data_IF_311297748022
#
_entry.id   IF_311297748022
#
_cell.length_a   1.000
_cell.length_b   1.000
_cell.length_c   1.000
_cell.angle_alpha   90.00
_cell.angle_beta   90.00
_cell.angle_gamma   90.00
#
_symmetry.space_group_name_H-M   'P 1'
#
loop_
_entity.id
_entity.type
_entity.pdbx_description
1 polymer ?
#
# COMPACT_ATOMS: atom_id res chain seq x y z
N UNK A 1 52.29 -54.68 -22.57
CA UNK A 1 50.94 -55.27 -22.34
C UNK A 1 50.85 -55.00 -20.99
N UNK A 2 50.65 -53.87 -20.50
CA UNK A 2 49.79 -53.26 -20.21
C UNK A 2 49.06 -53.86 -18.61
N UNK A 3 48.57 -53.27 -17.67
CA UNK A 3 48.04 -52.37 -16.95
C UNK A 3 48.75 -51.49 -15.30
N UNK A 4 48.56 -50.34 -15.09
CA UNK A 4 48.54 -49.68 -14.07
C UNK A 4 47.82 -50.10 -13.83
N UNK A 5 47.39 -50.88 -11.65
CA UNK A 5 46.00 -50.30 -11.22
C UNK A 5 46.18 -49.16 -10.64
N UNK A 6 45.46 -48.51 -11.18
CA UNK A 6 44.72 -47.00 -10.80
C UNK A 6 43.87 -46.80 -9.34
N UNK A 7 44.83 -46.28 -8.71
CA UNK A 7 43.40 -46.26 -7.26
C UNK A 7 42.71 -45.19 -7.61
N UNK A 8 41.61 -45.80 -7.70
CA UNK A 8 40.00 -44.71 -7.16
C UNK A 8 40.27 -44.26 -6.16
N UNK A 9 41.31 -43.16 -5.80
CA UNK A 9 41.65 -42.54 -4.15
C UNK A 9 41.16 -40.82 -4.23
N UNK A 10 40.75 -40.39 -5.32
CA UNK A 10 40.62 -38.87 -5.53
C UNK A 10 39.07 -38.37 -5.34
N UNK A 11 38.17 -38.91 -5.83
CA UNK A 11 36.82 -38.67 -6.17
C UNK A 11 36.04 -38.14 -4.75
N UNK A 12 36.63 -38.64 -3.41
CA UNK A 12 35.87 -38.50 -1.95
C UNK A 12 35.73 -37.06 -2.20
N UNK A 13 36.88 -36.09 -2.19
CA UNK A 13 37.24 -34.72 -1.68
C UNK A 13 36.04 -33.95 -2.37
N UNK A 14 35.77 -34.39 -3.62
CA UNK A 14 34.92 -33.79 -4.26
C UNK A 14 33.36 -33.42 -4.04
N UNK A 15 32.85 -34.92 -3.80
CA UNK A 15 31.67 -35.16 -3.36
C UNK A 15 31.31 -34.32 -1.96
N UNK A 16 31.79 -34.65 -1.21
CA UNK A 16 31.78 -34.18 -0.03
C UNK A 16 31.80 -32.36 -0.51
N UNK A 17 32.15 -31.96 -0.79
CA UNK A 17 32.39 -30.34 -1.45
C UNK A 17 30.55 -29.77 -1.84
N UNK A 18 30.02 -30.57 -2.86
CA UNK A 18 29.19 -30.30 -3.24
C UNK A 18 27.61 -30.54 -2.27
N UNK A 19 27.58 -31.85 -1.31
CA UNK A 19 26.96 -31.77 -0.71
C UNK A 19 26.43 -30.80 0.48
N UNK A 20 27.86 -29.91 0.65
CA UNK A 20 27.45 -28.86 1.52
C UNK A 20 27.06 -27.54 0.87
N UNK A 21 27.19 -27.22 -0.66
CA UNK A 21 26.62 -26.10 -1.24
C UNK A 21 24.98 -26.90 -1.04
N UNK A 22 24.48 -27.55 -0.88
CA UNK A 22 22.82 -27.87 -0.81
C UNK A 22 22.21 -27.66 0.67
N UNK A 23 23.17 -27.41 1.61
CA UNK A 23 23.08 -27.25 3.25
C UNK A 23 22.91 -25.54 3.32
N UNK A 24 23.65 -24.99 2.10
CA UNK A 24 23.09 -23.27 2.30
C UNK A 24 23.21 -22.38 0.75
N UNK A 25 22.25 -23.65 0.28
CA UNK A 25 21.05 -22.63 -0.68
C UNK A 25 19.49 -22.26 0.08
N UNK A 26 20.12 -21.41 0.94
CA UNK A 26 18.51 -20.69 1.18
C UNK A 26 18.12 -20.15 -0.14
N UNK A 27 17.05 -20.77 -0.25
CA UNK A 27 16.21 -19.75 -1.79
C UNK A 27 16.23 -18.15 -0.73
N UNK A 28 16.36 -17.51 -1.66
CA UNK A 28 16.59 -15.95 -0.78
C UNK A 28 15.56 -15.77 -0.48
N UNK A 29 15.33 -15.63 0.86
CA UNK A 29 14.59 -15.21 1.39
C UNK A 29 14.53 -13.41 0.62
N UNK A 30 13.58 -13.37 -0.08
CA UNK A 30 13.20 -12.44 -0.81
C UNK A 30 12.32 -11.10 0.51
N UNK A 31 13.87 -10.03 0.97
CA UNK A 31 13.18 -9.57 2.13
C UNK A 31 12.07 -8.82 2.20
N UNK A 32 10.80 -9.49 2.67
CA UNK A 32 9.87 -8.46 2.23
C UNK A 32 10.30 -7.81 3.65
N UNK A 33 10.35 -6.28 2.42
CA UNK A 33 10.55 -5.15 2.92
C UNK A 33 9.25 -4.94 3.93
N UNK A 34 8.88 -4.73 5.25
CA UNK A 34 8.21 -4.45 6.18
C UNK A 34 6.94 -3.29 5.67
N UNK A 35 6.23 -3.69 5.08
CA UNK A 35 5.29 -2.83 4.35
C UNK A 35 5.33 -1.72 5.44
N UNK A 36 5.04 -0.45 4.40
CA UNK A 36 5.58 0.87 5.57
C UNK A 36 4.34 1.22 5.93
N UNK A 37 3.48 1.19 7.89
CA UNK A 37 2.40 1.46 8.05
C UNK A 37 1.90 3.12 8.35
N UNK A 38 1.00 3.35 7.57
CA UNK A 38 0.28 4.40 7.73
C UNK A 38 -0.60 4.27 9.38
N UNK A 39 -0.49 5.88 9.52
CA UNK A 39 -1.69 6.22 10.91
C UNK A 39 -2.38 6.95 10.08
N UNK A 40 -3.89 7.25 9.99
CA UNK A 40 -4.93 8.01 9.29
C UNK A 40 -5.53 8.60 10.81
N UNK A 41 -5.42 10.40 11.15
CA UNK A 41 -5.76 10.34 12.08
C UNK A 41 -7.00 11.52 11.36
N UNK A 42 -7.99 11.40 11.66
CA UNK A 42 -9.43 11.90 11.20
C UNK A 42 -9.84 13.11 12.06
N UNK A 43 -10.53 14.23 12.02
CA UNK A 43 -10.72 15.08 12.93
C UNK A 43 -12.81 15.60 12.08
N UNK A 44 -13.36 15.42 12.86
CA UNK A 44 -14.69 16.27 12.59
C UNK A 44 -14.69 17.71 12.07
N UNK A 45 -15.42 18.07 11.48
CA UNK A 45 -15.07 19.40 11.12
C UNK A 45 -16.74 20.11 11.86
N UNK A 46 -17.72 19.77 11.77
CA UNK A 46 -18.85 20.29 12.15
C UNK A 46 -19.46 20.06 13.51
N UNK A 47 -18.42 19.59 14.41
CA UNK A 47 -18.71 18.69 15.29
C UNK A 47 -18.16 19.58 16.36
N UNK A 48 -18.29 20.79 16.66
CA UNK A 48 -17.26 22.34 17.21
C UNK A 48 -17.14 21.77 18.73
N UNK A 49 -17.51 20.68 19.66
CA UNK A 49 -17.08 20.24 21.04
C UNK A 49 -16.77 19.31 21.42
N UNK A 50 -17.00 18.02 20.33
CA UNK A 50 -17.00 16.83 21.08
C UNK A 50 -15.32 15.92 21.08
N UNK A 51 -14.47 17.06 20.41
CA UNK A 51 -13.01 16.49 20.32
C UNK A 51 -12.77 14.73 20.12
N UNK A 52 -13.42 14.17 19.41
CA UNK A 52 -13.44 12.82 19.32
C UNK A 52 -12.83 12.76 17.56
N UNK A 53 -11.36 12.64 18.23
CA UNK A 53 -10.53 12.22 16.80
C UNK A 53 -10.65 10.33 16.80
N UNK A 54 -10.40 10.18 15.82
CA UNK A 54 -10.62 8.96 15.49
C UNK A 54 -9.14 8.71 15.13
N UNK A 55 -8.77 7.05 15.04
CA UNK A 55 -7.12 7.15 14.30
C UNK A 55 -6.82 5.55 13.76
N UNK A 56 -6.68 5.66 12.77
CA UNK A 56 -7.12 4.54 11.94
C UNK A 56 -5.30 3.74 11.51
N UNK A 57 -5.53 2.88 10.95
CA UNK A 57 -4.48 2.47 10.16
C UNK A 57 -4.70 1.43 9.18
N UNK A 58 -3.47 1.92 8.03
CA UNK A 58 -3.71 1.18 6.83
C UNK A 58 -2.01 1.11 6.26
N UNK A 59 -1.52 0.92 5.14
CA UNK A 59 -0.21 0.48 4.69
C UNK A 59 -0.01 1.48 3.58
N UNK A 60 0.89 1.92 3.49
CA UNK A 60 1.70 2.78 2.07
C UNK A 60 2.08 2.07 1.03
N UNK A 61 1.37 2.22 -0.09
CA UNK A 61 1.71 1.44 -1.67
C UNK A 61 3.30 2.04 -1.63
N UNK A 62 4.58 0.70 -1.87
CA UNK A 62 5.70 0.94 -2.11
C UNK A 62 5.91 2.22 -2.63
N UNK A 63 6.98 2.84 -2.15
CA UNK A 63 7.92 4.05 -2.60
C UNK A 63 6.52 5.48 -2.63
N UNK A 64 5.68 4.96 -2.13
CA UNK A 64 4.72 6.13 -1.48
C UNK A 64 4.88 6.65 -0.01
N UNK A 65 5.05 6.34 0.54
CA UNK A 65 5.34 7.15 1.96
C UNK A 65 5.38 8.29 2.19
N UNK A 66 4.38 9.29 2.62
CA UNK A 66 4.58 10.66 2.61
C UNK A 66 3.30 10.82 4.07
N UNK A 67 3.26 12.64 4.07
CA UNK A 67 2.63 12.98 5.04
C UNK A 67 1.99 13.91 4.15
N UNK A 68 0.94 13.88 4.25
CA UNK A 68 -0.50 14.65 3.41
C UNK A 68 -2.08 14.93 4.66
N UNK A 69 -2.47 16.10 4.45
CA UNK A 69 -3.15 16.54 4.99
C UNK A 69 -4.41 17.10 4.25
N UNK A 70 -5.57 16.88 4.51
CA UNK A 70 -6.97 17.13 3.58
C UNK A 70 -7.93 17.46 4.19
N UNK A 71 -8.97 17.63 3.95
CA UNK A 71 -10.49 17.03 3.36
C UNK A 71 -10.81 16.35 3.05
N UNK A 72 -11.48 14.92 3.86
CA UNK A 72 -11.71 13.86 3.11
C UNK A 72 -13.06 13.96 2.18
N UNK A 73 -12.84 13.13 0.87
CA UNK A 73 -13.69 13.56 -0.47
C UNK A 73 -13.85 11.80 -0.87
N UNK A 74 -14.92 11.89 -0.78
CA UNK A 74 -15.38 10.53 -1.88
C UNK A 74 -15.40 10.52 -3.38
N UNK A 75 -14.30 9.47 -3.55
CA UNK A 75 -14.60 9.50 -5.69
C UNK A 75 -14.60 7.71 -5.86
N UNK A 76 -15.67 7.85 -6.28
CA UNK A 76 -16.11 6.48 -7.30
C UNK A 76 -15.06 6.27 -8.43
N UNK A 77 -14.55 4.90 -8.42
CA UNK A 77 -13.65 4.60 -9.28
C UNK A 77 -13.45 4.70 -10.83
N UNK A 78 -14.75 4.93 -10.98
CA UNK A 78 -15.19 5.45 -12.29
C UNK A 78 -14.98 7.12 -12.60
N UNK A 79 -15.11 7.63 -11.83
CA UNK A 79 -14.32 9.09 -12.03
C UNK A 79 -13.32 9.87 -12.34
N UNK A 80 -12.50 8.55 -11.66
CA UNK A 80 -10.85 8.58 -12.34
C UNK A 80 -10.97 7.60 -13.40
N UNK A 81 -11.49 7.91 -13.89
CA UNK A 81 -11.38 7.55 -15.53
C UNK A 81 -11.35 8.58 -16.71
N UNK A 82 -11.83 9.77 -16.62
CA UNK A 82 -11.99 10.70 -17.54
C UNK A 82 -10.82 11.64 -16.81
N UNK A 83 -10.29 12.25 -18.06
CA UNK A 83 -8.89 13.45 -18.39
C UNK A 83 -9.19 14.71 -18.35
N UNK A 84 -10.31 14.67 -18.51
CA UNK A 84 -11.07 16.11 -18.18
C UNK A 84 -10.44 17.25 -17.21
N UNK A 85 -9.74 18.05 -16.79
CA UNK A 85 -9.49 19.32 -15.53
C UNK A 85 -10.99 19.73 -15.29
N UNK A 86 -11.73 19.81 -15.54
CA UNK A 86 -13.24 20.50 -15.24
C UNK A 86 -13.43 19.98 -14.07
N UNK A 87 -12.73 18.40 -13.48
CA UNK A 87 -13.35 18.41 -11.99
C UNK A 87 -12.13 18.94 -10.76
N UNK A 88 -11.00 19.39 -11.26
CA UNK A 88 -10.32 20.13 -10.29
C UNK A 88 -11.12 20.92 -9.21
N UNK A 89 -10.47 20.22 -8.17
CA UNK A 89 -11.26 20.33 -6.34
C UNK A 89 -10.43 21.35 -5.95
N UNK A 90 -10.78 23.05 -5.45
CA UNK A 90 -10.17 23.86 -5.00
C UNK A 90 -9.88 23.24 -3.65
N UNK A 91 -8.97 23.72 -3.24
CA UNK A 91 -8.51 23.17 -1.63
C UNK A 91 -7.35 22.34 -1.30
N UNK A 92 -6.92 22.09 -0.40
CA UNK A 92 -6.14 20.72 0.55
C UNK A 92 -7.66 19.63 0.35
N UNK A 93 -7.26 18.02 0.17
CA UNK A 93 -8.53 17.35 0.33
C UNK A 93 -7.17 15.83 0.02
N UNK A 94 -7.87 15.23 0.97
CA UNK A 94 -7.74 13.15 0.30
C UNK A 94 -9.10 12.71 -0.16
N UNK A 95 -8.56 12.11 -1.20
CA UNK A 95 -9.60 11.21 -2.22
C UNK A 95 -9.69 9.84 -0.87
N UNK A 96 -10.83 9.24 -1.08
CA UNK A 96 -11.12 7.85 -0.46
C UNK A 96 -11.60 7.21 -2.00
N UNK A 97 -11.50 5.98 -2.06
CA UNK A 97 -11.62 5.53 -3.38
C UNK A 97 -12.28 3.65 -2.62
N UNK A 98 -13.47 3.49 -2.79
CA UNK A 98 -13.73 2.18 -2.33
C UNK A 98 -13.96 1.29 -4.15
N UNK A 99 -13.20 -0.39 -3.64
CA UNK A 99 -12.90 -0.49 -5.16
C UNK A 99 -14.06 -1.47 -4.75
N UNK A 100 -14.63 -1.90 -6.06
CA UNK A 100 -15.53 -3.11 -6.51
C UNK A 100 -14.69 -4.19 -7.54
N UNK A 101 -14.59 -5.12 -6.75
CA UNK A 101 -14.24 -6.63 -7.63
C UNK A 101 -14.82 -6.50 -8.77
N UNK A 102 -15.81 -5.99 -9.02
CA UNK A 102 -16.57 -6.60 -10.69
C UNK A 102 -16.77 -5.41 -11.41
N UNK A 103 -16.35 -4.25 -11.42
CA UNK A 103 -16.67 -3.30 -12.08
C UNK A 103 -15.43 -3.27 -13.45
N UNK A 104 -15.59 -2.73 -14.38
CA UNK A 104 -14.80 -3.09 -15.55
C UNK A 104 -13.86 -1.90 -15.61
N UNK A 105 -12.67 -2.11 -15.70
CA UNK A 105 -11.52 -1.30 -15.68
C UNK A 105 -11.36 -0.25 -16.66
N UNK A 106 -11.60 0.78 -16.45
CA UNK A 106 -11.25 1.68 -17.73
C UNK A 106 -9.35 2.09 -17.82
N UNK A 107 -8.99 2.07 -16.37
CA UNK A 107 -7.01 2.05 -16.22
C UNK A 107 -6.97 1.59 -15.29
N UNK A 108 -5.92 0.57 -15.27
CA UNK A 108 -4.88 -0.07 -13.68
C UNK A 108 -4.97 1.01 -12.69
N UNK A 109 -4.72 0.38 -11.62
CA UNK A 109 -5.14 1.09 -10.33
C UNK A 109 -4.48 2.39 -10.31
N UNK A 110 -3.00 1.69 -10.66
CA UNK A 110 -1.73 2.49 -10.24
C UNK A 110 -2.14 4.12 -11.12
N UNK A 111 -2.76 3.99 -12.26
CA UNK A 111 -3.12 5.27 -12.98
C UNK A 111 -4.41 5.86 -12.79
N UNK A 112 -5.14 5.11 -12.02
CA UNK A 112 -5.74 5.96 -11.22
C UNK A 112 -5.41 6.60 -9.77
N UNK A 113 -4.73 6.09 -9.40
CA UNK A 113 -3.76 6.86 -8.38
C UNK A 113 -3.22 8.14 -8.45
N UNK A 114 -2.56 8.19 -9.97
CA UNK A 114 -1.66 9.08 -10.50
C UNK A 114 -2.98 10.35 -10.95
N UNK A 115 -4.00 9.76 -11.61
CA UNK A 115 -4.87 10.69 -11.78
C UNK A 115 -5.59 11.32 -10.86
N UNK A 116 -5.66 10.55 -9.42
CA UNK A 116 -6.46 11.51 -8.26
C UNK A 116 -5.40 12.53 -8.26
N UNK A 117 -4.22 11.83 -7.86
CA UNK A 117 -2.82 12.97 -7.53
C UNK A 117 -2.98 14.50 -8.74
N UNK A 118 -2.93 14.26 -9.93
CA UNK A 118 -3.15 15.23 -11.07
C UNK A 118 -4.16 15.83 -10.44
N UNK A 119 -5.48 15.22 -10.25
CA UNK A 119 -6.47 16.32 -9.67
C UNK A 119 -6.41 17.23 -8.82
N UNK A 120 -5.16 16.90 -7.69
CA UNK A 120 -4.88 18.00 -6.91
C UNK A 120 -5.02 17.31 -5.61
N UNK A 121 -5.62 16.05 -5.57
CA UNK A 121 -5.68 15.44 -4.50
C UNK A 121 -4.36 15.03 -3.51
N UNK A 122 -3.85 15.49 -2.32
CA UNK A 122 -2.72 15.43 -1.64
C UNK A 122 -2.41 14.08 -1.27
N UNK A 123 -3.34 13.12 -0.96
CA UNK A 123 -3.08 11.28 -1.02
C UNK A 123 -4.39 11.05 -1.22
N UNK A 124 -4.11 9.87 -1.71
CA UNK A 124 -5.10 8.69 -1.85
C UNK A 124 -5.58 7.70 -1.08
N UNK A 125 -6.64 7.09 -0.84
CA UNK A 125 -6.38 6.20 0.19
C UNK A 125 -7.99 5.23 -0.70
N UNK A 126 -7.25 4.14 -0.70
CA UNK A 126 -8.04 2.45 -1.48
C UNK A 126 -8.67 2.16 -0.48
N UNK A 127 -9.93 1.86 -0.47
CA UNK A 127 -10.38 0.60 0.80
C UNK A 127 -10.54 -0.48 -0.50
N UNK A 128 -9.78 -1.44 -0.50
CA UNK A 128 -9.55 -2.91 -0.90
C UNK A 128 -10.62 -3.86 -0.37
N UNK A 129 -10.81 -3.63 1.11
CA UNK A 129 -11.82 -5.12 1.35
C UNK A 129 -12.92 -5.85 0.34
N UNK A 130 -12.63 -5.19 -0.39
CA UNK A 130 -14.33 -6.09 -1.71
C UNK A 130 -13.30 -6.43 -3.01
N UNK A 131 -12.15 -6.20 -2.77
CA UNK A 131 -11.59 -7.00 -4.04
C UNK A 131 -9.29 -7.44 -3.23
N UNK A 132 -9.49 -8.55 -2.44
CA UNK A 132 -8.16 -8.37 -2.39
C UNK A 132 -7.02 -8.66 -3.30
N UNK A 133 -7.22 -8.53 -5.17
CA UNK A 133 -6.52 -8.76 -6.10
C UNK A 133 -6.13 -7.19 -5.74
N UNK A 134 -6.88 -5.88 -5.75
CA UNK A 134 -6.41 -4.71 -6.07
C UNK A 134 -4.98 -4.38 -5.39
N UNK A 135 -5.02 -5.03 -3.69
CA UNK A 135 -4.10 -5.10 -2.70
C UNK A 135 -2.90 -5.39 -3.30
N UNK A 136 -2.99 -6.41 -3.93
CA UNK A 136 -1.31 -6.89 -4.72
C UNK A 136 -0.95 -5.81 -6.10
N UNK A 137 -1.55 -5.86 -6.91
CA UNK A 137 -1.54 -5.18 -8.04
C UNK A 137 -0.75 -3.70 -8.02
N UNK A 138 -1.41 -3.12 -6.46
CA UNK A 138 -0.66 -1.67 -5.74
C UNK A 138 0.31 -1.79 -5.40
N UNK A 139 0.71 -3.02 -4.56
CA UNK A 139 1.65 -3.20 -3.55
C UNK A 139 2.67 -3.00 -4.74
N UNK A 140 3.21 -4.04 -5.62
CA UNK A 140 4.06 -3.85 -6.67
C UNK A 140 4.24 -2.40 -7.49
N UNK A 141 3.74 -2.51 -7.47
CA UNK A 141 4.00 -0.72 -8.43
C UNK A 141 4.93 0.57 -7.66
N UNK A 142 5.96 0.69 -8.05
CA UNK A 142 6.67 1.48 -7.94
C UNK A 142 7.11 3.14 -8.20
N UNK A 143 6.70 3.85 -7.12
CA UNK A 143 6.71 5.19 -7.14
C UNK A 143 5.61 6.06 -7.46
N UNK A 144 5.22 6.84 -6.68
CA UNK A 144 4.06 8.09 -7.17
C UNK A 144 4.82 9.34 -6.41
N UNK A 145 3.69 10.08 -6.99
CA UNK A 145 3.87 11.45 -6.66
C UNK A 145 3.65 11.86 -5.26
N UNK A 146 2.53 11.30 -4.93
CA UNK A 146 2.36 11.25 -3.33
C UNK A 146 1.74 10.38 -2.50
N UNK A 147 1.19 10.60 -1.52
CA UNK A 147 1.12 9.20 -0.46
C UNK A 147 -0.18 8.71 -1.63
N UNK A 148 0.31 7.23 -1.26
CA UNK A 148 -1.25 6.12 -1.57
C UNK A 148 -1.22 5.15 -0.74
N UNK A 149 -2.40 4.83 0.32
CA UNK A 149 -2.36 3.77 1.49
C UNK A 149 -3.86 3.28 0.95
N UNK A 150 -3.55 1.95 1.75
CA UNK A 150 -4.57 0.84 1.14
C UNK A 150 -5.17 0.70 2.94
N UNK A 151 -6.24 0.43 2.39
CA UNK A 151 -7.03 0.22 4.24
C UNK A 151 -8.63 -0.66 3.55
N UNK A 152 -8.26 -1.65 4.70
CA UNK A 152 -9.11 -2.61 4.91
C UNK A 152 -10.13 -2.97 6.27
N UNK A 153 -11.13 -3.70 6.26
CA UNK A 153 -11.95 -4.20 7.17
C UNK A 153 -12.25 -2.77 8.30
N UNK A 154 -12.29 -3.25 9.00
CA UNK A 154 -13.08 -1.97 10.41
C UNK A 154 -12.40 -0.52 9.95
N UNK A 155 -11.11 -0.61 9.32
CA UNK A 155 -10.37 0.87 9.42
C UNK A 155 -11.11 1.30 8.16
N UNK A 156 -11.38 0.45 6.92
CA UNK A 156 -11.94 0.99 5.80
C UNK A 156 -13.55 1.32 6.00
N UNK A 157 -14.59 0.59 7.14
CA UNK A 157 -16.00 0.32 7.34
C UNK A 157 -15.94 1.90 8.46
N UNK A 158 -15.15 2.39 9.10
CA UNK A 158 -15.07 3.52 9.80
C UNK A 158 -15.11 5.18 8.82
N UNK A 159 -14.03 5.09 8.00
CA UNK A 159 -13.79 5.69 6.81
C UNK A 159 -14.84 5.85 6.53
N UNK A 160 -15.34 4.84 5.63
CA UNK A 160 -16.68 5.16 5.21
C UNK A 160 -17.68 5.53 5.83
N UNK A 161 -18.15 4.97 6.73
CA UNK A 161 -18.70 5.29 7.68
C UNK A 161 -19.40 7.17 7.77
N UNK A 162 -18.26 7.78 8.05
CA UNK A 162 -18.00 9.11 7.95
C UNK A 162 -18.46 9.71 6.54
N UNK A 163 -18.15 9.14 5.22
CA UNK A 163 -18.15 9.53 4.60
C UNK A 163 -20.13 9.45 3.61
N UNK A 164 -20.62 7.98 4.31
CA UNK A 164 -21.80 7.75 4.15
C UNK A 164 -22.96 8.75 4.97
N UNK A 165 -22.48 9.19 6.38
CA UNK A 165 -23.17 9.73 6.83
C UNK A 165 -23.10 11.48 6.79
N UNK A 166 -22.61 11.74 5.75
CA UNK A 166 -22.45 13.15 5.15
C UNK A 166 -20.97 14.25 6.09
N UNK A 167 -20.61 13.69 6.78
CA UNK A 167 -19.84 13.91 8.18
C UNK A 167 -19.17 14.29 7.38
N UNK A 168 -18.34 15.82 7.51
CA UNK A 168 -17.32 16.20 6.63
C UNK A 168 -15.95 16.03 8.04
N UNK A 169 -15.07 15.29 7.14
CA UNK A 169 -13.73 15.98 7.87
C UNK A 169 -12.44 15.57 7.57
N UNK A 170 -11.87 16.22 8.37
CA UNK A 170 -10.15 16.32 7.76
C UNK A 170 -9.28 15.66 8.47
N UNK A 171 -8.60 14.86 7.58
CA UNK A 171 -7.88 13.82 7.73
C UNK A 171 -6.29 14.15 7.67
N UNK A 172 -5.01 13.57 8.37
CA UNK A 172 -3.67 13.99 8.45
C UNK A 172 -3.11 12.31 8.13
N UNK A 173 -2.60 12.27 7.47
CA UNK A 173 -1.71 10.92 6.87
C UNK A 173 -0.06 10.59 7.24
N UNK A 174 -0.09 10.06 7.75
CA UNK A 174 1.41 9.83 8.89
C UNK A 174 2.26 8.51 8.72
N UNK A 175 3.66 8.09 8.81
CA UNK A 175 3.93 7.11 8.73
C UNK A 175 4.00 6.69 10.31
N UNK A 176 3.30 5.65 10.58
CA UNK A 176 3.70 5.10 11.80
C UNK A 176 5.15 4.72 12.18
N UNK A 177 5.44 4.81 12.84
CA UNK A 177 6.78 4.89 13.42
C UNK A 177 6.81 4.06 14.77
N UNK A 178 7.08 2.77 14.51
CA UNK A 178 7.38 1.79 16.12
C UNK A 178 7.98 2.08 16.73
N UNK A 179 8.15 2.52 18.00
CA UNK A 179 9.26 3.16 18.95
C UNK A 179 9.48 1.78 19.37
N UNK A 180 10.87 1.44 18.87
CA UNK A 180 11.65 -0.05 19.80
C UNK A 180 11.26 0.01 21.50
N UNK A 181 10.31 -0.18 22.10
CA UNK A 181 10.25 -0.71 23.40
C UNK A 181 11.39 -1.42 24.13
N UNK A 182 12.14 -0.24 24.59
CA UNK A 182 13.49 -0.91 25.31
C UNK A 182 12.74 -1.34 26.15
N UNK A 183 13.20 -2.72 26.29
CA UNK A 183 13.12 -3.64 27.64
C UNK A 183 13.85 -3.37 28.67
#
# INVERSE_FOLDING_TARGET
>A
MTVPQRRLAGLWPWLLMAALQVVLGQPGLESERPFQRAVIKVALLNQESTGKSITLQGVFVRGSAGRAEGKLMQYHPLSLCNTSEDERQEGDFITIVKLEHRVPRCLPLVDKARMALDKGAQAVIFDVSDDANAAFELRETDFLRGPVVLVEAENAEELMGLVNKNEEAKVTIELLVELPTTL
#
